data_IF_238060177999
#
_entry.id   IF_238060177999
#
_cell.length_a   1.000
_cell.length_b   1.000
_cell.length_c   1.000
_cell.angle_alpha   90.00
_cell.angle_beta   90.00
_cell.angle_gamma   90.00
#
_symmetry.space_group_name_H-M   'P 1'
#
loop_
_entity.id
_entity.type
_entity.pdbx_description
1 polymer ?
#
# COMPACT_ATOMS: atom_id res chain seq x y z
N UNK A 1 56.66 87.29 -42.54
CA UNK A 1 56.46 85.95 -43.22
C UNK A 1 55.57 85.53 -42.19
N UNK A 2 54.08 85.68 -43.46
CA UNK A 2 52.75 85.31 -42.80
C UNK A 2 52.86 83.54 -42.68
N UNK A 3 52.06 83.32 -41.43
CA UNK A 3 51.79 81.87 -41.17
C UNK A 3 50.58 81.64 -41.98
N UNK A 4 50.61 80.36 -42.30
CA UNK A 4 49.46 79.41 -43.23
C UNK A 4 48.38 79.16 -42.41
N UNK A 5 47.20 79.64 -42.89
CA UNK A 5 45.85 79.15 -42.12
C UNK A 5 45.70 77.71 -42.15
N UNK A 6 44.91 77.47 -41.17
CA UNK A 6 44.53 75.83 -41.34
C UNK A 6 43.48 75.25 -41.91
N UNK A 7 43.58 74.21 -42.64
CA UNK A 7 43.03 73.94 -43.27
C UNK A 7 41.31 73.69 -43.08
N UNK A 8 40.33 73.60 -43.35
CA UNK A 8 39.13 73.07 -42.72
C UNK A 8 39.25 71.48 -42.48
N UNK A 9 38.55 71.34 -41.62
CA UNK A 9 38.21 69.39 -41.64
C UNK A 9 36.70 69.52 -41.85
N UNK A 10 36.61 68.18 -43.11
CA UNK A 10 35.16 67.71 -43.52
C UNK A 10 34.40 66.75 -41.91
N UNK A 11 33.08 67.50 -41.72
CA UNK A 11 32.68 66.99 -40.78
C UNK A 11 32.37 65.15 -41.38
N UNK A 12 32.85 64.15 -40.48
CA UNK A 12 32.53 62.86 -40.74
C UNK A 12 31.12 62.80 -40.04
N UNK A 13 30.28 62.74 -40.78
CA UNK A 13 28.98 62.04 -40.44
C UNK A 13 28.68 61.15 -39.98
N UNK A 14 28.02 60.68 -38.79
CA UNK A 14 28.10 59.35 -38.25
C UNK A 14 27.42 58.55 -39.20
N UNK A 15 27.84 57.50 -39.70
CA UNK A 15 27.20 56.71 -40.83
C UNK A 15 25.88 56.08 -39.07
N UNK A 16 24.77 55.93 -39.45
CA UNK A 16 23.53 55.28 -38.98
C UNK A 16 23.32 54.03 -39.62
N UNK A 17 23.89 53.21 -38.77
CA UNK A 17 23.58 51.88 -38.95
C UNK A 17 21.69 51.72 -39.72
N UNK A 18 21.94 50.79 -40.61
CA UNK A 18 19.93 51.14 -40.59
C UNK A 18 19.33 50.12 -39.18
N UNK A 19 18.56 50.20 -38.92
CA UNK A 19 18.15 49.44 -37.94
C UNK A 19 18.07 47.85 -38.43
N UNK A 20 18.63 47.00 -37.79
CA UNK A 20 18.48 45.46 -37.76
C UNK A 20 17.15 45.17 -37.90
N UNK A 21 16.44 45.30 -39.42
CA UNK A 21 15.08 44.29 -39.66
C UNK A 21 15.51 42.84 -39.62
N UNK A 22 14.56 42.23 -38.68
CA UNK A 22 14.77 41.07 -38.09
C UNK A 22 13.91 40.61 -39.78
N UNK A 23 14.39 39.35 -40.24
CA UNK A 23 14.04 38.93 -41.46
C UNK A 23 12.49 37.79 -40.96
N UNK A 24 11.18 38.42 -41.68
CA UNK A 24 10.16 37.76 -40.92
C UNK A 24 10.18 35.89 -41.27
N UNK A 25 11.18 35.05 -41.88
CA UNK A 25 11.33 34.04 -41.96
C UNK A 25 12.07 33.17 -40.32
N UNK A 26 12.81 34.33 -39.82
CA UNK A 26 13.78 33.84 -38.50
C UNK A 26 12.47 34.11 -37.63
N UNK A 27 11.68 35.17 -37.64
CA UNK A 27 10.18 35.34 -36.86
C UNK A 27 9.60 34.15 -36.56
N UNK A 28 9.03 34.01 -37.48
CA UNK A 28 8.02 32.47 -37.98
C UNK A 28 8.96 31.36 -37.04
N UNK A 29 10.55 31.38 -37.58
CA UNK A 29 11.14 29.83 -36.86
C UNK A 29 11.06 30.14 -35.24
N UNK A 30 11.49 31.28 -34.76
CA UNK A 30 11.52 31.84 -33.84
C UNK A 30 10.00 31.76 -32.83
N UNK A 31 9.06 31.67 -33.81
CA UNK A 31 7.43 31.63 -32.98
C UNK A 31 7.45 30.08 -32.59
N UNK A 32 7.64 29.26 -33.98
CA UNK A 32 7.62 27.80 -33.87
C UNK A 32 8.54 26.69 -32.87
N UNK A 33 9.54 27.72 -32.72
CA UNK A 33 10.40 26.55 -31.72
C UNK A 33 9.67 26.96 -30.24
N UNK A 34 9.31 28.26 -29.82
CA UNK A 34 8.55 28.64 -28.87
C UNK A 34 7.62 27.68 -28.83
N UNK A 35 6.64 27.79 -29.55
CA UNK A 35 5.19 27.07 -29.45
C UNK A 35 5.60 25.63 -29.18
N UNK A 36 6.62 24.99 -29.90
CA UNK A 36 7.01 23.32 -30.03
C UNK A 36 7.65 23.28 -28.13
N UNK A 37 8.35 24.71 -27.61
CA UNK A 37 9.23 24.18 -26.18
C UNK A 37 8.13 24.46 -25.28
N UNK A 38 6.83 25.40 -25.22
CA UNK A 38 5.94 25.52 -24.57
C UNK A 38 5.01 24.16 -24.33
N UNK A 39 4.48 23.73 -25.61
CA UNK A 39 4.33 22.38 -25.88
C UNK A 39 4.39 21.55 -24.53
N UNK A 40 6.09 20.97 -25.49
CA UNK A 40 6.66 20.29 -24.58
C UNK A 40 6.86 20.65 -23.07
N UNK A 41 7.16 21.60 -22.69
CA UNK A 41 7.38 22.02 -21.64
C UNK A 41 5.76 21.39 -20.47
N UNK A 42 4.69 21.93 -21.37
CA UNK A 42 3.28 21.76 -20.94
C UNK A 42 3.28 20.23 -20.71
N UNK A 43 3.57 18.82 -21.89
CA UNK A 43 3.24 17.95 -21.65
C UNK A 43 4.16 17.18 -20.16
N UNK A 44 5.47 17.62 -20.15
CA UNK A 44 6.40 17.25 -18.91
C UNK A 44 5.94 17.92 -17.90
N UNK A 45 5.48 19.11 -17.80
CA UNK A 45 4.40 19.27 -16.32
C UNK A 45 3.45 18.28 -16.24
N UNK A 46 2.32 18.17 -17.42
CA UNK A 46 1.58 17.07 -17.06
C UNK A 46 1.84 15.62 -16.33
N UNK A 47 2.85 15.49 -17.32
CA UNK A 47 3.83 14.24 -16.85
C UNK A 47 4.08 14.36 -15.24
N UNK A 48 4.47 15.31 -15.04
CA UNK A 48 5.16 15.43 -13.83
C UNK A 48 4.13 14.96 -12.40
N UNK A 49 2.90 15.89 -13.00
CA UNK A 49 1.66 15.90 -11.87
C UNK A 49 0.96 14.73 -12.14
N UNK A 50 0.83 13.84 -13.27
CA UNK A 50 0.41 12.42 -12.92
C UNK A 50 1.13 11.20 -11.87
N UNK A 51 2.64 11.66 -12.49
CA UNK A 51 3.67 11.00 -11.30
C UNK A 51 3.36 11.36 -10.16
N UNK A 52 3.19 12.34 -9.23
CA UNK A 52 2.68 12.36 -8.36
C UNK A 52 1.62 12.42 -8.14
N UNK A 53 0.52 12.27 -8.69
CA UNK A 53 -0.86 12.12 -8.60
C UNK A 53 -1.42 10.85 -8.35
N UNK A 54 -0.45 10.04 -9.05
CA UNK A 54 -1.19 8.76 -9.80
C UNK A 54 -1.44 7.60 -8.52
N UNK A 55 -1.46 7.81 -7.15
CA UNK A 55 -1.66 7.31 -5.78
C UNK A 55 -3.18 7.40 -6.21
N UNK A 56 -4.13 8.58 -6.85
CA UNK A 56 -4.97 8.84 -6.24
C UNK A 56 -6.17 8.24 -7.56
N UNK A 57 -5.33 7.20 -8.25
CA UNK A 57 -6.08 6.25 -9.05
C UNK A 57 -6.40 5.00 -8.14
N UNK A 58 -5.78 4.45 -7.43
CA UNK A 58 -5.88 3.14 -7.13
C UNK A 58 -6.39 3.31 -5.36
N UNK A 59 -5.81 3.85 -4.68
CA UNK A 59 -5.67 4.20 -3.65
C UNK A 59 -7.15 5.72 -3.06
N UNK A 60 -7.76 5.34 -2.34
CA UNK A 60 -8.70 6.31 -1.13
C UNK A 60 -8.82 6.35 0.62
N UNK A 61 -7.69 6.83 0.88
CA UNK A 61 -7.58 6.78 2.15
C UNK A 61 -8.68 7.47 2.60
N UNK A 62 -9.40 7.19 3.79
CA UNK A 62 -10.41 8.23 4.29
C UNK A 62 -9.48 7.88 5.83
N UNK A 63 -9.93 9.63 6.35
CA UNK A 63 -9.54 9.51 7.68
C UNK A 63 -10.55 9.70 9.18
N UNK A 64 -9.85 8.60 10.06
CA UNK A 64 -10.83 9.20 11.28
C UNK A 64 -10.32 10.01 12.53
N UNK A 65 -11.37 10.60 13.14
CA UNK A 65 -11.14 11.54 14.43
C UNK A 65 -10.90 11.03 15.41
N UNK A 66 -11.07 9.59 15.39
CA UNK A 66 -11.67 8.77 17.09
C UNK A 66 -11.24 7.19 16.34
N UNK A 67 -11.08 6.63 17.46
CA UNK A 67 -10.92 5.08 17.28
C UNK A 67 -12.51 4.41 17.78
N UNK A 68 -12.97 3.44 17.37
CA UNK A 68 -14.05 3.17 17.99
C UNK A 68 -14.36 2.57 19.15
N UNK A 69 -15.32 2.98 20.12
CA UNK A 69 -15.17 2.41 21.61
C UNK A 69 -15.50 0.96 21.64
N UNK A 70 -15.54 -0.01 20.48
CA UNK A 70 -15.10 -1.26 20.92
C UNK A 70 -15.17 -1.89 19.17
N UNK A 71 -14.67 -3.00 19.22
CA UNK A 71 -14.88 -3.42 17.63
C UNK A 71 -16.29 -4.64 17.63
N UNK A 72 -17.33 -4.54 17.45
CA UNK A 72 -18.14 -4.71 17.24
C UNK A 72 -18.57 -5.35 18.74
N UNK A 73 -18.76 -4.86 19.46
CA UNK A 73 -18.61 -5.23 20.92
C UNK A 73 -17.53 -6.06 21.13
N UNK A 74 -16.67 -6.26 20.77
CA UNK A 74 -15.87 -7.10 21.37
C UNK A 74 -14.42 -5.87 21.76
N UNK A 75 -13.24 -6.07 23.17
CA UNK A 75 -12.52 -4.76 23.84
C UNK A 75 -11.39 -4.81 23.33
N UNK A 76 -10.67 -3.54 22.63
CA UNK A 76 -8.84 -3.80 21.71
C UNK A 76 -8.47 -3.07 22.87
N UNK A 77 -7.03 -2.87 22.50
CA UNK A 77 -6.25 -2.24 23.15
C UNK A 77 -5.97 -1.40 21.59
N UNK A 78 -5.51 -0.21 21.15
CA UNK A 78 -5.30 0.87 20.84
C UNK A 78 -3.77 0.94 20.72
N UNK A 79 -2.96 0.82 19.51
CA UNK A 79 -1.55 0.70 19.65
C UNK A 79 -1.16 1.41 18.97
N UNK A 80 0.22 1.98 19.28
CA UNK A 80 1.18 3.51 18.58
C UNK A 80 2.09 2.75 18.36
N UNK A 81 2.42 2.73 16.97
CA UNK A 81 4.05 1.75 17.26
C UNK A 81 4.57 2.49 15.57
N UNK A 82 5.65 2.04 15.10
CA UNK A 82 6.64 2.30 14.04
C UNK A 82 7.11 3.71 14.53
N UNK A 83 7.90 4.15 15.02
CA UNK A 83 8.35 5.06 15.60
C UNK A 83 9.22 6.07 14.10
N UNK A 84 9.29 7.28 14.05
CA UNK A 84 10.05 7.85 13.38
C UNK A 84 11.43 8.20 14.07
N UNK A 85 12.47 8.88 13.14
CA UNK A 85 13.90 8.99 13.63
C UNK A 85 14.00 9.89 14.91
N UNK A 86 12.63 10.28 15.18
CA UNK A 86 12.39 11.37 16.41
C UNK A 86 11.89 10.33 17.62
N UNK A 87 11.57 8.67 17.51
CA UNK A 87 10.95 8.29 17.83
C UNK A 87 9.55 8.21 18.26
N UNK A 88 8.70 8.83 17.62
CA UNK A 88 7.11 9.69 17.17
C UNK A 88 6.71 8.34 16.61
N UNK A 89 5.95 7.91 17.04
CA UNK A 89 4.83 6.43 16.35
C UNK A 89 4.24 7.29 14.91
N UNK A 90 4.15 6.27 13.77
CA UNK A 90 3.63 7.00 12.73
C UNK A 90 2.54 6.02 12.96
N UNK A 91 2.47 4.98 13.03
CA UNK A 91 1.30 4.29 12.91
C UNK A 91 -0.18 3.67 14.13
N UNK A 92 -1.21 3.67 13.86
CA UNK A 92 -2.18 3.34 14.93
C UNK A 92 -2.54 2.21 14.70
N UNK A 93 -2.85 0.62 15.49
CA UNK A 93 -3.37 0.20 15.12
C UNK A 93 -4.29 -0.49 15.95
N UNK A 94 -4.86 -1.48 16.50
CA UNK A 94 -5.94 -2.39 16.86
C UNK A 94 -5.94 -3.58 17.59
N UNK A 95 -5.12 -4.41 18.74
CA UNK A 95 -5.23 -5.32 19.02
C UNK A 95 -6.43 -6.10 19.81
N UNK A 96 -6.55 -7.08 19.27
CA UNK A 96 -7.67 -7.99 19.71
C UNK A 96 -7.36 -9.02 20.24
N UNK A 97 -7.14 -9.08 21.67
CA UNK A 97 -6.88 -10.63 21.95
C UNK A 97 -8.01 -11.95 22.17
N UNK A 98 -7.33 -12.94 21.66
CA UNK A 98 -8.46 -13.77 21.59
C UNK A 98 -8.91 -14.18 23.37
N UNK A 99 -9.84 -15.28 23.78
CA UNK A 99 -9.92 -15.87 24.86
C UNK A 99 -8.37 -16.52 24.83
N UNK A 100 -8.20 -16.94 26.17
CA UNK A 100 -6.85 -17.47 26.29
C UNK A 100 -7.11 -19.30 26.27
N UNK A 101 -8.89 -19.67 26.34
CA UNK A 101 -9.16 -20.73 25.66
C UNK A 101 -9.73 -20.87 24.11
N UNK A 102 -9.53 -20.10 23.94
CA UNK A 102 -9.81 -20.14 21.99
C UNK A 102 -9.09 -20.94 20.99
N UNK A 103 -10.08 -21.61 20.17
CA UNK A 103 -9.35 -22.94 19.33
C UNK A 103 -7.50 -22.25 19.21
N UNK A 104 -7.45 -21.31 18.40
CA UNK A 104 -6.73 -20.96 18.04
C UNK A 104 -5.58 -19.78 18.46
N UNK A 105 -5.84 -19.57 19.92
CA UNK A 105 -4.82 -18.48 20.59
C UNK A 105 -3.57 -18.31 20.70
N UNK A 106 -3.10 -19.22 20.30
CA UNK A 106 -1.83 -19.13 19.78
C UNK A 106 -0.96 -18.14 18.94
N UNK A 107 -2.44 -18.03 17.77
CA UNK A 107 -2.02 -17.88 16.53
C UNK A 107 -2.44 -16.36 16.68
N UNK A 108 -1.56 -15.63 16.03
CA UNK A 108 -2.01 -13.60 15.45
C UNK A 108 -2.60 -13.88 14.04
N UNK A 109 -3.62 -13.09 13.75
CA UNK A 109 -3.62 -12.20 12.53
C UNK A 109 -2.61 -11.29 12.34
N UNK A 110 -2.17 -10.92 11.51
CA UNK A 110 -1.17 -9.49 10.61
C UNK A 110 -2.30 -9.78 10.03
N UNK A 111 -3.33 -8.40 10.35
CA UNK A 111 -4.31 -8.18 8.67
C UNK A 111 -3.74 -6.93 8.37
N UNK A 112 -3.56 -6.88 7.03
CA UNK A 112 -3.38 -5.61 5.81
C UNK A 112 -4.79 -5.50 5.38
N UNK A 113 -5.19 -3.93 5.44
CA UNK A 113 -6.48 -3.71 4.63
C UNK A 113 -6.21 -2.92 3.77
N UNK A 114 -7.20 -3.09 2.63
CA UNK A 114 -7.05 -2.38 1.75
C UNK A 114 -6.64 -1.10 1.43
N UNK A 115 -6.55 -0.66 0.31
CA UNK A 115 -6.00 0.60 0.02
C UNK A 115 -7.62 1.58 0.01
N UNK A 116 -8.26 1.31 0.19
CA UNK A 116 -9.22 2.19 0.25
C UNK A 116 -10.16 2.22 1.68
N UNK A 117 -10.92 3.40 2.02
CA UNK A 117 -11.32 3.88 3.42
C UNK A 117 -10.80 3.80 4.23
N UNK A 118 -10.59 3.03 5.79
CA UNK A 118 -9.95 2.82 6.82
C UNK A 118 -10.05 1.53 7.31
N UNK A 119 -9.43 0.98 8.27
CA UNK A 119 -9.61 0.66 9.63
C UNK A 119 -10.77 -0.03 9.55
N UNK A 120 -11.45 1.00 10.07
CA UNK A 120 -13.05 0.73 10.42
C UNK A 120 -13.70 0.17 9.54
N UNK A 121 -13.61 -0.14 8.25
CA UNK A 121 -14.37 -0.73 7.19
C UNK A 121 -14.10 -2.19 7.32
N UNK A 122 -13.29 -2.41 7.81
CA UNK A 122 -13.01 -3.80 8.01
C UNK A 122 -13.49 -4.63 9.67
N UNK A 123 -14.21 -3.61 10.56
CA UNK A 123 -14.64 -4.24 11.84
C UNK A 123 -14.90 -5.59 11.53
N UNK A 124 -15.79 -5.74 10.66
CA UNK A 124 -17.21 -7.10 10.39
C UNK A 124 -15.72 -8.42 10.18
N UNK A 125 -15.07 -8.08 9.32
CA UNK A 125 -13.79 -8.77 8.86
C UNK A 125 -13.28 -9.66 10.56
N UNK A 126 -12.71 -8.34 11.26
CA UNK A 126 -11.94 -8.63 12.52
C UNK A 126 -12.78 -9.39 13.69
N UNK A 127 -13.78 -8.82 13.52
CA UNK A 127 -14.55 -9.39 14.69
C UNK A 127 -14.86 -10.97 14.14
N UNK A 128 -15.57 -11.16 12.71
CA UNK A 128 -15.35 -12.60 12.44
C UNK A 128 -14.27 -13.37 12.52
N UNK A 129 -13.04 -12.61 12.16
CA UNK A 129 -11.77 -13.60 12.88
C UNK A 129 -11.56 -13.77 13.95
N UNK A 130 -11.55 -12.91 15.12
CA UNK A 130 -11.69 -12.59 16.67
C UNK A 130 -12.45 -13.84 16.79
N UNK A 131 -13.33 -14.01 16.37
CA UNK A 131 -14.88 -14.98 16.67
C UNK A 131 -14.15 -16.41 16.87
N UNK A 132 -13.19 -16.68 15.62
CA UNK A 132 -12.74 -18.36 15.68
C UNK A 132 -11.54 -18.20 16.74
N UNK A 133 -11.69 -17.45 17.60
CA UNK A 133 -10.89 -17.34 19.06
C UNK A 133 -9.42 -17.13 18.37
N UNK A 134 -8.73 -16.71 17.65
CA UNK A 134 -7.53 -16.08 17.33
C UNK A 134 -7.31 -14.51 17.25
N UNK A 135 -5.99 -14.53 18.07
CA UNK A 135 -5.77 -12.91 18.34
C UNK A 135 -5.39 -12.20 16.53
N UNK A 136 -5.90 -11.32 17.12
CA UNK A 136 -5.75 -10.05 15.94
C UNK A 136 -5.43 -8.49 16.11
N UNK A 137 -4.00 -8.54 15.03
CA UNK A 137 -3.54 -7.48 14.96
C UNK A 137 -3.66 -6.89 13.97
N UNK A 138 -4.60 -5.45 13.43
CA UNK A 138 -5.02 -5.10 12.28
C UNK A 138 -4.19 -3.17 12.71
N UNK A 139 -4.07 -2.43 11.58
CA UNK A 139 -3.38 -1.20 11.60
C UNK A 139 -3.74 -0.38 10.68
N UNK A 140 -3.88 1.04 10.30
CA UNK A 140 -4.28 1.74 9.35
C UNK A 140 -2.56 2.33 8.90
N UNK A 141 -2.44 2.46 7.85
CA UNK A 141 -1.07 2.67 7.09
C UNK A 141 -1.27 4.46 7.03
N UNK A 142 0.39 4.74 7.13
CA UNK A 142 0.54 6.39 7.27
C UNK A 142 -1.05 6.54 6.31
N UNK A 143 -1.44 8.06 6.08
CA UNK A 143 -2.66 8.70 5.77
C UNK A 143 -3.96 8.08 5.80
N UNK A 144 -4.42 7.12 6.47
CA UNK A 144 -5.26 6.37 6.37
C UNK A 144 -5.53 6.47 8.19
N UNK A 145 -6.80 6.30 8.55
CA UNK A 145 -7.62 6.32 10.00
C UNK A 145 -6.80 7.25 10.85
N UNK A 146 -6.15 6.67 11.69
CA UNK A 146 -5.75 7.67 13.07
C UNK A 146 -3.84 7.96 12.75
N UNK A 147 -3.80 6.92 11.64
CA UNK A 147 -2.57 6.87 11.55
C UNK A 147 -1.89 8.53 11.16
N UNK A 148 -0.05 8.31 11.26
CA UNK A 148 0.09 9.98 10.93
C UNK A 148 -0.44 10.22 9.24
N UNK A 149 -0.77 11.66 8.93
CA UNK A 149 -0.81 12.19 7.73
C UNK A 149 0.20 12.22 7.12
N UNK A 150 0.03 11.52 5.77
CA UNK A 150 0.92 11.39 4.55
C UNK A 150 -0.17 11.27 3.11
N UNK A 151 0.75 11.37 2.23
CA UNK A 151 0.14 10.50 1.14
C UNK A 151 0.74 9.72 0.61
N UNK A 152 -0.12 8.54 1.00
CA UNK A 152 -0.10 6.96 0.55
C UNK A 152 1.11 6.96 -0.65
N UNK A 153 2.04 6.19 -0.68
CA UNK A 153 2.29 5.11 -2.16
C UNK A 153 2.64 3.77 -1.27
N UNK A 154 3.29 2.95 -2.70
CA UNK A 154 3.50 1.65 -2.12
C UNK A 154 4.75 1.37 -1.15
N UNK A 155 5.48 2.40 -1.65
CA UNK A 155 6.91 2.32 -0.76
C UNK A 155 6.30 2.33 0.79
N UNK A 156 5.60 3.89 0.95
CA UNK A 156 5.36 4.16 2.44
C UNK A 156 4.60 2.64 2.61
N UNK A 157 3.76 2.13 2.14
CA UNK A 157 2.82 1.35 2.75
C UNK A 157 3.56 0.05 2.53
N UNK A 158 4.16 -0.87 2.47
CA UNK A 158 5.61 -1.07 2.02
C UNK A 158 6.39 -1.21 3.53
N UNK A 159 6.84 0.02 3.82
CA UNK A 159 7.28 0.20 4.98
C UNK A 159 6.22 0.22 6.65
N UNK A 160 5.08 0.49 6.04
CA UNK A 160 4.39 0.37 7.56
C UNK A 160 4.05 -1.40 7.49
N UNK A 161 4.07 -1.71 6.88
CA UNK A 161 3.78 -3.13 6.40
C UNK A 161 4.81 -3.93 7.39
N UNK A 162 6.24 -4.01 7.10
CA UNK A 162 7.48 -4.08 7.64
C UNK A 162 7.37 -3.60 9.40
N UNK A 163 7.10 -2.69 9.32
CA UNK A 163 7.25 -2.00 10.66
C UNK A 163 5.79 -2.78 11.95
N UNK A 164 4.86 -3.29 10.71
CA UNK A 164 3.91 -3.77 11.64
C UNK A 164 4.16 -5.35 11.94
N UNK A 165 5.01 -5.87 11.04
CA UNK A 165 5.39 -7.19 11.34
C UNK A 165 6.71 -7.37 12.28
N UNK A 166 7.28 -6.17 12.36
CA UNK A 166 8.65 -5.61 13.17
C UNK A 166 7.69 -5.79 14.93
N UNK A 167 6.67 -4.52 15.22
CA UNK A 167 6.26 -4.42 16.05
C UNK A 167 5.81 -6.65 16.75
N UNK A 168 5.25 -7.17 16.05
CA UNK A 168 4.52 -8.25 16.65
C UNK A 168 5.65 -9.18 16.88
N UNK A 169 6.80 -9.15 15.89
CA UNK A 169 8.06 -9.90 16.55
C UNK A 169 9.06 -9.58 17.67
N UNK A 170 8.90 -8.26 17.29
CA UNK A 170 10.17 -7.57 18.16
C UNK A 170 9.65 -7.10 19.91
N UNK A 171 8.78 -6.17 19.20
CA UNK A 171 8.17 -6.11 20.47
C UNK A 171 7.29 -6.71 21.44
N UNK A 172 6.34 -7.62 20.51
CA UNK A 172 5.39 -8.49 21.15
C UNK A 172 6.14 -9.68 21.35
N UNK A 173 6.79 -10.12 21.13
CA UNK A 173 8.11 -11.62 21.33
C UNK A 173 7.04 -12.59 20.38
N UNK A 174 6.17 -12.31 19.77
CA UNK A 174 5.44 -13.16 18.60
C UNK A 174 6.52 -13.91 18.00
N UNK A 175 6.88 -15.00 17.90
CA UNK A 175 7.21 -16.09 16.80
C UNK A 175 6.21 -16.19 15.17
N UNK A 176 7.30 -16.04 14.27
CA UNK A 176 7.10 -16.20 13.08
C UNK A 176 6.08 -16.85 12.74
N UNK A 177 6.25 -18.33 13.19
CA UNK A 177 5.30 -19.71 13.15
C UNK A 177 3.87 -19.00 13.83
N UNK A 178 3.50 -18.63 14.61
CA UNK A 178 2.77 -17.64 15.26
C UNK A 178 1.75 -16.60 14.50
N UNK A 179 2.57 -16.07 13.72
CA UNK A 179 1.94 -14.85 12.47
C UNK A 179 1.43 -15.68 11.37
N UNK A 180 -0.13 -14.93 11.02
CA UNK A 180 -0.60 -15.17 9.71
C UNK A 180 -0.80 -14.11 9.09
N UNK A 181 0.08 -14.07 7.93
CA UNK A 181 -0.65 -12.47 7.63
C UNK A 181 -1.80 -13.19 6.43
N UNK A 182 -2.79 -11.97 6.64
CA UNK A 182 -3.88 -11.42 6.29
C UNK A 182 -4.00 -10.01 5.19
N UNK A 183 -3.99 -10.72 4.22
CA UNK A 183 -4.66 -9.37 3.16
C UNK A 183 -5.77 -9.37 2.61
N UNK A 184 -6.47 -7.97 2.28
CA UNK A 184 -7.44 -7.87 1.60
C UNK A 184 -7.17 -6.64 0.58
N UNK A 185 -8.03 -6.33 -0.38
CA UNK A 185 -7.75 -5.75 -1.64
C UNK A 185 -6.44 -5.60 -2.26
N UNK A 186 -5.33 -4.07 -1.71
CA UNK A 186 -3.74 -4.24 -2.09
C UNK A 186 -3.29 -4.86 -0.82
N UNK A 187 -4.25 -4.75 0.37
CA UNK A 187 -3.21 -5.50 1.54
C UNK A 187 -2.88 -6.87 0.88
N UNK A 188 -3.12 -7.77 -0.06
CA UNK A 188 -3.07 -8.88 -0.83
C UNK A 188 -1.23 -8.77 -0.67
N UNK A 189 -0.90 -7.54 -1.45
CA UNK A 189 0.93 -7.80 -1.69
C UNK A 189 1.34 -7.83 -0.90
N UNK A 190 1.08 -6.83 0.43
CA UNK A 190 2.15 -6.86 1.62
C UNK A 190 1.64 -8.37 2.23
N UNK A 191 1.05 -9.00 2.53
CA UNK A 191 0.41 -10.42 3.40
C UNK A 191 1.54 -11.35 2.35
N UNK A 192 1.33 -11.44 0.68
CA UNK A 192 2.43 -12.15 0.33
C UNK A 192 3.56 -11.86 0.51
N UNK A 193 3.88 -10.52 0.23
CA UNK A 193 5.21 -9.96 0.53
C UNK A 193 5.77 -10.48 1.80
N UNK A 194 5.29 -10.20 3.37
CA UNK A 194 5.67 -10.87 4.31
C UNK A 194 5.52 -12.56 4.14
N UNK A 195 4.68 -13.05 3.84
CA UNK A 195 5.13 -14.54 3.99
C UNK A 195 5.93 -15.19 2.68
N UNK A 196 6.54 -14.68 2.13
CA UNK A 196 7.72 -14.38 1.33
C UNK A 196 8.98 -14.40 1.51
N UNK A 197 9.10 -13.84 2.51
CA UNK A 197 10.12 -13.16 3.45
C UNK A 197 10.59 -13.96 4.66
N UNK A 198 9.13 -14.65 5.07
CA UNK A 198 9.43 -15.15 6.77
C UNK A 198 8.83 -16.58 6.79
N UNK A 199 9.33 -17.19 7.37
CA UNK A 199 8.71 -18.32 7.66
C UNK A 199 6.81 -19.07 8.49
N UNK A 200 5.65 -17.72 7.75
CA UNK A 200 4.78 -17.90 8.51
C UNK A 200 3.41 -19.30 8.18
N UNK A 201 3.27 -19.49 9.18
CA UNK A 201 2.37 -20.89 9.08
C UNK A 201 1.05 -21.19 8.12
N UNK A 202 0.55 -20.05 7.23
CA UNK A 202 -0.27 -19.62 6.92
C UNK A 202 -0.67 -18.37 6.04
N UNK A 203 -1.38 -18.23 5.22
CA UNK A 203 -1.43 -16.88 4.13
C UNK A 203 -2.57 -17.06 4.31
N UNK A 204 -3.45 -15.53 4.17
CA UNK A 204 -4.86 -15.58 3.55
C UNK A 204 -4.93 -14.45 3.40
N UNK A 205 -5.64 -14.62 1.55
CA UNK A 205 -5.55 -13.26 0.50
C UNK A 205 -7.24 -13.44 0.43
N UNK A 206 -8.23 -12.37 0.52
CA UNK A 206 -9.20 -12.04 0.41
C UNK A 206 -9.51 -10.67 -0.87
N UNK A 207 -10.65 -11.24 -1.58
CA UNK A 207 -10.81 -10.16 -2.79
C UNK A 207 -9.84 -9.18 -3.12
N UNK A 208 -8.69 -9.78 -3.80
CA UNK A 208 -7.47 -9.08 -4.02
C UNK A 208 -7.68 -7.82 -5.31
N UNK A 209 -6.95 -6.62 -4.94
CA UNK A 209 -6.70 -5.74 -5.79
C UNK A 209 -5.19 -5.49 -6.30
N UNK A 210 -4.61 -5.69 -7.30
CA UNK A 210 -3.38 -5.95 -7.31
C UNK A 210 -3.03 -5.60 -8.78
N UNK A 211 -1.22 -6.26 -9.31
CA UNK A 211 -1.34 -6.01 -10.41
C UNK A 211 -1.76 -4.94 -11.13
N UNK A 212 -1.91 -3.90 -10.60
CA UNK A 212 -2.88 -2.05 -11.12
C UNK A 212 -2.24 -1.48 -11.98
N UNK A 213 -1.05 -1.93 -12.86
CA UNK A 213 -0.54 -1.07 -13.76
C UNK A 213 -1.78 -1.64 -14.97
N UNK A 214 -2.38 -2.48 -15.30
CA UNK A 214 -3.51 -2.32 -16.43
C UNK A 214 -4.87 -1.62 -15.82
N UNK A 215 -5.15 -1.31 -14.86
CA UNK A 215 -6.23 -0.75 -14.49
C UNK A 215 -6.05 0.91 -14.59
N UNK A 216 -4.49 0.97 -14.10
CA UNK A 216 -4.05 2.87 -14.59
C UNK A 216 -4.21 2.54 -15.97
N UNK A 217 -3.70 2.24 -16.92
CA UNK A 217 -4.01 1.63 -18.37
C UNK A 217 -4.98 1.86 -18.63
N UNK A 218 -6.10 1.51 -18.49
CA UNK A 218 -7.57 1.24 -18.89
C UNK A 218 -8.54 2.54 -18.18
N UNK A 219 -8.01 3.33 -17.33
CA UNK A 219 -8.37 4.82 -17.02
C UNK A 219 -8.16 5.51 -18.00
N UNK A 220 -9.45 6.21 -18.62
CA UNK A 220 -9.82 7.54 -19.16
C UNK A 220 -9.05 8.61 -19.28
N UNK A 221 -8.28 8.87 -17.81
CA UNK A 221 -7.66 10.41 -17.75
C UNK A 221 -5.74 9.62 -17.72
N UNK A 222 -5.56 9.06 -18.57
CA UNK A 222 -4.24 8.52 -18.87
C UNK A 222 -4.08 8.34 -20.05
N UNK A 223 -5.08 8.40 -20.96
CA UNK A 223 -5.18 8.11 -22.23
C UNK A 223 -3.76 9.03 -23.01
N UNK A 224 -2.97 10.20 -22.32
CA UNK A 224 -1.97 10.97 -22.89
C UNK A 224 -0.67 10.60 -22.02
N UNK A 225 -0.81 9.78 -21.12
CA UNK A 225 0.24 9.66 -20.42
C UNK A 225 0.99 8.55 -20.52
N UNK A 226 2.36 7.84 -20.53
CA UNK A 226 3.11 6.90 -20.88
C UNK A 226 3.38 6.04 -19.47
N UNK A 227 2.15 5.83 -19.33
CA UNK A 227 1.54 5.03 -18.22
C UNK A 227 2.58 3.76 -18.09
N UNK A 228 2.84 2.88 -18.90
CA UNK A 228 3.60 1.62 -18.71
C UNK A 228 4.58 2.53 -17.62
N UNK A 229 5.64 3.69 -18.11
CA UNK A 229 6.77 4.08 -17.77
C UNK A 229 6.53 5.15 -16.53
N UNK A 230 5.85 5.63 -16.03
CA UNK A 230 5.39 6.46 -14.61
C UNK A 230 4.90 5.94 -14.11
N UNK A 231 3.79 4.84 -14.13
CA UNK A 231 2.76 4.11 -13.25
C UNK A 231 4.13 3.15 -12.05
N UNK A 232 4.22 3.46 -10.53
CA UNK A 232 5.21 2.70 -10.31
C UNK A 232 4.33 2.36 -8.99
N UNK A 233 3.01 2.72 -8.79
CA UNK A 233 2.35 2.05 -7.22
C UNK A 233 1.58 0.84 -7.87
N UNK A 234 2.38 -0.21 -8.12
CA UNK A 234 1.60 -1.46 -9.08
C UNK A 234 1.17 -2.46 -8.19
N UNK A 235 1.80 -2.74 -7.64
CA UNK A 235 0.87 -4.33 -5.46
C UNK A 235 1.11 -4.87 -6.59
N UNK A 236 2.28 -5.28 -6.73
CA UNK A 236 2.67 -6.82 -7.29
C UNK A 236 2.21 -8.41 -6.47
N UNK A 237 1.36 -9.01 -7.06
CA UNK A 237 0.99 -10.49 -6.50
C UNK A 237 0.83 -11.50 -7.26
N UNK A 238 1.12 -11.28 -8.60
CA UNK A 238 1.17 -12.61 -9.44
C UNK A 238 2.27 -13.11 -8.84
N UNK A 239 3.46 -12.33 -9.32
CA UNK A 239 4.71 -13.15 -9.08
C UNK A 239 5.33 -13.96 -7.95
N UNK A 240 5.36 -13.05 -6.69
CA UNK A 240 5.51 -13.35 -5.88
C UNK A 240 5.02 -14.47 -5.19
N UNK A 241 3.45 -14.75 -5.72
CA UNK A 241 2.49 -16.00 -5.79
C UNK A 241 3.20 -16.84 -6.20
N UNK A 242 2.90 -17.09 -7.72
CA UNK A 242 3.21 -18.34 -8.13
C UNK A 242 4.79 -19.21 -7.83
N UNK A 243 5.67 -18.73 -7.07
CA UNK A 243 6.56 -19.24 -6.44
C UNK A 243 6.31 -19.72 -4.80
N UNK A 244 5.49 -19.17 -4.21
CA UNK A 244 5.14 -19.30 -2.79
C UNK A 244 4.77 -20.51 -2.21
N UNK A 245 5.42 -21.16 -1.27
CA UNK A 245 5.49 -22.64 -0.94
C UNK A 245 4.08 -22.30 0.32
N UNK A 246 4.00 -21.99 0.98
CA UNK A 246 3.42 -21.46 2.32
C UNK A 246 1.88 -21.64 2.00
N UNK A 247 1.55 -22.41 2.99
CA UNK A 247 0.07 -22.88 2.72
C UNK A 247 -1.37 -21.47 2.41
N UNK A 248 -1.59 -21.32 1.59
CA UNK A 248 -2.48 -20.27 1.09
C UNK A 248 -4.27 -20.55 1.27
N UNK A 249 -4.83 -19.95 1.74
CA UNK A 249 -6.40 -19.55 1.56
C UNK A 249 -6.62 -18.22 0.71
N UNK A 250 -7.48 -18.74 -0.51
CA UNK A 250 -7.52 -17.86 -1.33
C UNK A 250 -9.01 -17.87 -1.65
N UNK A 251 -9.41 -16.21 -1.18
CA UNK A 251 -10.95 -15.74 -1.07
C UNK A 251 -11.37 -15.63 -2.40
N UNK A 252 -12.03 -15.56 -3.03
CA UNK A 252 -12.47 -14.40 -3.73
C UNK A 252 -14.43 -14.08 -3.77
N UNK A 253 -14.74 -13.00 -3.97
CA UNK A 253 -15.98 -12.63 -4.43
C UNK A 253 -16.77 -11.85 -5.38
N UNK A 254 -16.28 -12.61 -6.52
CA UNK A 254 -16.09 -12.36 -7.51
C UNK A 254 -16.42 -13.58 -8.58
N UNK A 255 -17.53 -14.01 -9.38
CA UNK A 255 -17.66 -15.39 -10.35
C UNK A 255 -16.58 -15.67 -11.55
N UNK A 256 -15.55 -14.71 -11.26
CA UNK A 256 -14.22 -14.92 -11.98
C UNK A 256 -12.86 -14.87 -11.27
N UNK A 257 -12.27 -16.29 -11.08
CA UNK A 257 -10.84 -16.01 -10.41
C UNK A 257 -10.27 -15.11 -10.70
N UNK A 258 -9.35 -14.61 -9.93
CA UNK A 258 -8.32 -13.45 -10.09
C UNK A 258 -7.18 -14.35 -11.15
N UNK A 259 -6.50 -13.65 -12.13
CA UNK A 259 -5.45 -14.91 -12.26
C UNK A 259 -4.52 -15.35 -11.48
N UNK A 260 -3.72 -14.28 -10.72
CA UNK A 260 -2.58 -14.54 -10.05
C UNK A 260 -3.10 -15.64 -9.32
N UNK A 261 -5.03 -16.04 -8.82
CA UNK A 261 -5.52 -17.16 -7.48
C UNK A 261 -4.76 -18.43 -8.42
N UNK A 262 -5.06 -18.44 -9.83
CA UNK A 262 -5.24 -19.56 -10.65
C UNK A 262 -3.71 -20.34 -10.80
N UNK A 263 -2.64 -18.93 -10.89
CA UNK A 263 -1.36 -19.76 -10.92
C UNK A 263 -0.46 -19.69 -9.65
N UNK A 264 -1.12 -19.07 -9.12
CA UNK A 264 -0.36 -19.47 -7.37
C UNK A 264 0.21 -20.92 -7.25
N UNK A 265 1.31 -20.65 -6.31
CA UNK A 265 2.14 -22.07 -5.92
C UNK A 265 1.29 -22.80 -5.10
N UNK A 266 1.98 -23.80 -5.35
CA UNK A 266 0.71 -25.45 -4.04
C UNK A 266 1.82 -25.09 -2.75
N UNK A 267 0.97 -25.55 -1.46
CA UNK A 267 -0.87 -25.67 -1.43
C UNK A 267 -1.70 -25.15 -1.28
N UNK A 268 -2.47 -24.40 -2.01
CA UNK A 268 -3.58 -23.70 -2.07
C UNK A 268 -5.27 -23.98 -1.71
N UNK A 269 -5.56 -23.44 -1.22
CA UNK A 269 -7.15 -23.53 -1.04
C UNK A 269 -7.72 -22.46 -1.61
N UNK A 270 -8.73 -22.66 -2.87
CA UNK A 270 -9.76 -21.67 -3.33
C UNK A 270 -11.01 -21.66 -2.73
N UNK A 271 -11.03 -20.57 -2.13
CA UNK A 271 -13.24 -20.46 -2.54
C UNK A 271 -13.69 -19.26 -2.71
N UNK A 272 -14.72 -19.72 -3.12
CA UNK A 272 -15.86 -18.50 -3.94
C UNK A 272 -16.79 -17.88 -3.09
N UNK A 273 -16.77 -16.76 -2.37
CA UNK A 273 -17.53 -16.31 -1.77
C UNK A 273 -18.86 -15.58 -2.36
N UNK A 274 -19.55 -16.22 -2.89
CA UNK A 274 -20.86 -15.94 -3.89
C UNK A 274 -22.28 -14.96 -3.15
N UNK A 275 -21.85 -15.05 -2.12
CA UNK A 275 -22.91 -14.43 -1.05
C UNK A 275 -22.00 -13.89 0.25
N UNK A 276 -22.71 -12.82 0.69
CA UNK A 276 -21.84 -12.08 2.11
C UNK A 276 -22.35 -13.13 3.21
N UNK A 277 -21.92 -14.48 2.92
CA UNK A 277 -22.68 -15.52 3.84
C UNK A 277 -21.62 -15.49 5.23
N UNK A 278 -21.37 -15.17 6.41
CA UNK A 278 -20.36 -14.82 7.30
C UNK A 278 -19.90 -16.27 7.41
N UNK A 279 -21.05 -17.33 7.53
CA UNK A 279 -21.04 -18.70 8.02
C UNK A 279 -20.59 -19.35 6.85
N UNK A 280 -20.22 -19.26 5.43
CA UNK A 280 -19.68 -19.58 4.40
C UNK A 280 -18.31 -19.23 4.64
N UNK A 281 -17.53 -18.01 4.84
CA UNK A 281 -16.31 -17.28 5.05
C UNK A 281 -15.95 -18.26 6.28
N UNK A 282 -16.32 -17.83 7.58
CA UNK A 282 -15.81 -18.40 8.90
C UNK A 282 -15.67 -20.37 8.67
N UNK A 283 -16.53 -21.36 7.82
CA UNK A 283 -16.46 -22.43 7.39
C UNK A 283 -15.30 -22.60 7.02
N UNK A 284 -14.64 -21.68 6.21
CA UNK A 284 -13.45 -21.78 4.93
C UNK A 284 -12.45 -21.86 5.84
N UNK A 285 -12.41 -20.47 6.76
CA UNK A 285 -10.98 -20.08 7.63
C UNK A 285 -11.41 -21.54 8.70
N UNK A 286 -12.18 -21.89 8.98
CA UNK A 286 -12.04 -23.41 10.23
C UNK A 286 -11.31 -24.35 9.36
N UNK A 287 -11.98 -24.50 8.19
CA UNK A 287 -11.37 -25.77 7.90
C UNK A 287 -9.60 -25.88 7.36
N UNK A 288 -9.61 -24.46 6.95
CA UNK A 288 -8.28 -24.42 6.97
C UNK A 288 -7.43 -24.00 7.43
N UNK A 289 -7.69 -23.33 9.07
CA UNK A 289 -6.99 -23.60 9.90
C UNK A 289 -6.63 -24.91 10.77
N UNK A 290 -7.27 -25.67 10.65
CA UNK A 290 -7.94 -27.08 11.19
C UNK A 290 -7.10 -27.91 10.07
N UNK A 291 -6.63 -27.97 8.76
CA UNK A 291 -5.85 -28.17 8.44
C UNK A 291 -4.09 -28.22 8.12
N UNK A 292 -3.73 -27.07 8.55
CA UNK A 292 -2.69 -26.24 8.44
C UNK A 292 -2.28 -26.05 9.34
N UNK A 293 -2.66 -25.40 10.43
CA UNK A 293 -2.34 -24.85 11.61
C UNK A 293 -1.75 -26.27 12.54
N UNK A 294 -0.66 -26.31 13.31
CA UNK A 294 -0.63 -27.27 14.29
C UNK A 294 -1.72 -27.47 15.09
N UNK A 295 -2.26 -28.18 16.02
CA UNK A 295 -3.36 -28.16 17.14
C UNK A 295 -2.02 -27.69 18.08
N UNK A 296 -2.77 -26.41 18.94
CA UNK A 296 -2.40 -25.54 20.00
C UNK A 296 -1.81 -26.38 21.24
N UNK A 297 -0.86 -27.01 21.48
CA UNK A 297 -0.82 -27.71 22.68
C UNK A 297 -0.66 -26.73 23.96
N UNK A 298 -2.37 -26.64 24.19
CA UNK A 298 -2.81 -25.88 25.75
C UNK A 298 -1.32 -26.85 26.58
N UNK A 299 -0.89 -25.31 27.46
CA UNK A 299 0.18 -25.81 28.25
C UNK A 299 -0.62 -26.18 29.16
N UNK A 300 0.19 -27.53 29.50
CA UNK A 300 -0.39 -28.17 30.68
C UNK A 300 -0.54 -26.98 32.04
N UNK A 301 -1.73 -27.01 32.45
CA UNK A 301 -2.06 -26.65 33.79
C UNK A 301 -0.95 -27.12 34.60
N UNK A 302 0.14 -26.26 35.07
CA UNK A 302 0.69 -26.28 36.01
C UNK A 302 0.00 -26.70 37.35
N UNK A 303 -0.15 -27.73 38.34
CA UNK A 303 -0.96 -27.59 39.27
C UNK A 303 -0.64 -27.16 40.59
N UNK A 304 -1.23 -26.44 41.31
CA UNK A 304 -0.76 -25.09 42.03
C UNK A 304 -0.32 -26.49 43.20
N UNK A 305 0.67 -25.98 43.38
CA UNK A 305 2.37 -26.21 44.50
C UNK A 305 1.33 -26.57 45.70
N UNK A 306 1.13 -28.32 45.94
CA UNK A 306 1.12 -28.32 47.37
C UNK A 306 1.40 -27.24 48.27
N UNK A 307 0.45 -27.08 49.44
CA UNK A 307 1.17 -26.46 50.67
C UNK A 307 1.91 -27.18 51.48
N UNK A 308 3.27 -27.09 51.71
CA UNK A 308 4.43 -27.37 52.10
C UNK A 308 3.97 -27.21 53.67
N UNK A 309 3.60 -28.38 54.11
CA UNK A 309 3.41 -28.09 56.26
C UNK A 309 4.15 -28.28 56.81
#
# INVERSE_FOLDING_TARGET
MPRPSPKPTKPTNPKSNPPDVVSPIWLVKAIAVTIVAALFCGYLTFCLLFYQGQWQLVLHPVRTSAAPASIAGIPYQLIHFGPDESAVPQLTGWWLPSDPGGRYCHFTILFFPDGNGSLADSIPTLASLHNLGINVFAFDYRGYGQSVVARPSQQKMTSDADAAWQYLTTTRAISAQQIIPYGTGVGVSFATRVASQNAVPALILDSPRADLLNVAIGDPRTTLVPVRLLFHDRFPLAEPLSTLHTPKLLLTRTNSPYEAFRTAGDPKVMVELTSPSALLYNQSLTRFFDQYLPPGTVPALVPPLAPTH
#
